data_IF_748670594700
#
_entry.id   IF_748670594700
#
_cell.length_a   1.000
_cell.length_b   1.000
_cell.length_c   1.000
_cell.angle_alpha   90.00
_cell.angle_beta   90.00
_cell.angle_gamma   90.00
#
_symmetry.space_group_name_H-M   'P 1'
#
loop_
_entity.id
_entity.type
_entity.pdbx_description
1 polymer ?
#
# COMPACT_ATOMS: atom_id res chain seq x y z
N UNK A 1 3.10 14.06 -9.02
CA UNK A 1 2.03 13.62 -9.60
C UNK A 1 1.79 12.05 -9.60
N UNK A 2 1.12 11.83 -8.64
CA UNK A 2 0.73 10.53 -8.45
C UNK A 2 -1.10 10.85 -8.25
N UNK A 3 -1.40 10.56 -9.60
CA UNK A 3 -2.93 10.48 -10.23
C UNK A 3 -3.53 9.34 -10.14
N UNK A 4 -4.07 8.71 -9.25
CA UNK A 4 -4.63 7.97 -9.15
C UNK A 4 -4.74 5.82 -9.42
N UNK A 5 -3.26 6.37 -9.16
CA UNK A 5 -2.58 5.05 -9.42
C UNK A 5 -3.41 3.86 -8.81
N UNK A 6 -4.32 3.15 -9.65
CA UNK A 6 -5.17 1.65 -8.90
C UNK A 6 -4.37 0.40 -8.53
N UNK A 7 -2.88 0.53 -8.39
CA UNK A 7 -1.80 -0.70 -8.25
C UNK A 7 -0.45 -0.02 -7.36
N UNK A 8 -0.34 -0.87 -6.72
CA UNK A 8 0.99 -0.64 -5.92
C UNK A 8 2.01 -0.02 -6.64
N UNK A 9 2.95 1.24 -6.12
CA UNK A 9 3.93 1.86 -6.49
C UNK A 9 4.89 1.31 -5.80
N UNK A 10 6.78 1.45 -6.57
CA UNK A 10 7.50 1.61 -5.13
C UNK A 10 7.93 2.60 -4.25
N UNK A 11 7.62 2.01 -3.17
CA UNK A 11 8.44 3.05 -1.98
C UNK A 11 10.21 3.54 -2.54
N UNK A 12 10.05 4.98 -2.13
CA UNK A 12 11.25 5.32 -1.95
C UNK A 12 11.62 5.99 -0.77
N UNK A 13 13.09 6.06 -0.39
CA UNK A 13 13.26 6.33 0.75
C UNK A 13 13.77 7.91 0.15
N UNK A 14 13.57 9.42 1.10
CA UNK A 14 13.93 10.09 0.91
C UNK A 14 14.38 11.02 2.04
N UNK A 15 15.78 11.38 2.56
CA UNK A 15 16.75 11.87 4.00
C UNK A 15 16.09 10.94 5.09
N UNK A 16 16.18 9.64 4.41
CA UNK A 16 15.96 8.72 5.58
C UNK A 16 14.10 8.28 6.02
N UNK A 17 13.47 8.92 5.38
CA UNK A 17 12.30 8.71 5.01
C UNK A 17 11.58 7.91 4.08
N UNK A 18 10.21 7.07 4.52
CA UNK A 18 9.73 6.18 3.17
C UNK A 18 8.74 6.99 2.65
N UNK A 19 8.72 6.80 1.78
CA UNK A 19 7.12 7.83 0.73
C UNK A 19 6.51 6.73 -0.06
N UNK A 20 5.61 6.67 -0.16
CA UNK A 20 4.68 5.61 -0.51
C UNK A 20 3.62 6.25 -1.45
N UNK A 21 3.46 6.14 -2.80
CA UNK A 21 3.21 6.92 -3.91
C UNK A 21 1.83 6.19 -4.27
N UNK A 22 1.50 4.66 -3.81
CA UNK A 22 0.46 4.27 -3.82
C UNK A 22 0.81 2.95 -3.54
N UNK A 23 -0.48 2.77 -2.63
CA UNK A 23 -0.78 1.35 -1.93
C UNK A 23 -1.54 0.32 -3.26
N UNK A 24 -1.99 1.21 -3.79
CA UNK A 24 -2.88 0.38 -4.93
C UNK A 24 -4.13 0.48 -4.12
N UNK A 25 -5.01 -0.12 -4.85
CA UNK A 25 -6.52 -0.41 -3.94
C UNK A 25 -6.75 -0.92 -2.36
N UNK A 26 -7.85 -0.44 -1.70
CA UNK A 26 -8.69 -1.00 -0.50
C UNK A 26 -9.51 -2.22 -0.78
N UNK A 27 -11.17 -1.01 -0.99
CA UNK A 27 -12.06 -1.65 -1.59
C UNK A 27 -12.45 -1.26 -2.37
N UNK A 28 -12.34 -1.64 -3.84
CA UNK A 28 -12.75 -1.02 -5.04
C UNK A 28 -13.01 -1.84 -6.24
N UNK A 29 -13.86 -1.76 -7.14
CA UNK A 29 -14.15 -3.10 -8.07
C UNK A 29 -12.72 -3.05 -9.12
N UNK A 30 -12.29 -4.80 -9.21
CA UNK A 30 -11.42 -5.06 -9.77
C UNK A 30 -11.62 -5.25 -11.45
N UNK A 31 -11.57 -4.30 -12.37
CA UNK A 31 -11.80 -4.23 -13.52
C UNK A 31 -10.42 -5.43 -14.29
N UNK A 32 -9.05 -4.89 -13.81
CA UNK A 32 -8.13 -5.90 -13.87
C UNK A 32 -7.76 -6.67 -13.14
N UNK A 33 -6.54 -7.28 -13.46
CA UNK A 33 -5.82 -8.36 -12.45
C UNK A 33 -4.50 -7.50 -11.12
N UNK A 34 -4.09 -7.03 -11.67
CA UNK A 34 -3.17 -5.65 -10.97
C UNK A 34 -3.99 -5.11 -10.56
N UNK A 35 -5.03 -4.61 -10.66
CA UNK A 35 -5.84 -3.68 -9.10
C UNK A 35 -6.44 -4.26 -8.15
N UNK A 36 -6.21 -5.72 -7.97
CA UNK A 36 -6.21 -6.68 -6.98
C UNK A 36 -5.39 -6.49 -6.10
N UNK A 37 -4.34 -6.25 -6.08
CA UNK A 37 -2.98 -6.11 -5.60
C UNK A 37 -2.85 -4.78 -4.56
N UNK A 38 -2.76 -5.26 -3.31
CA UNK A 38 -3.02 -3.75 -2.37
C UNK A 38 -1.72 -4.16 -1.27
N UNK A 39 -1.65 -3.06 -0.69
CA UNK A 39 -0.27 -2.94 0.44
C UNK A 39 -0.60 -2.32 1.46
N UNK A 40 -1.07 -2.76 2.94
CA UNK A 40 -1.50 -2.04 3.84
C UNK A 40 -0.05 -2.24 4.84
N UNK A 41 0.53 -0.59 4.98
CA UNK A 41 1.44 0.13 5.99
C UNK A 41 1.38 0.26 7.63
N UNK A 42 2.05 -0.78 8.01
CA UNK A 42 1.56 -0.29 9.41
C UNK A 42 2.92 0.81 10.09
N UNK A 43 2.83 1.81 10.57
CA UNK A 43 3.61 2.47 10.88
C UNK A 43 3.44 2.63 12.67
N UNK A 44 4.46 1.93 13.22
CA UNK A 44 4.59 2.13 14.71
C UNK A 44 5.35 3.17 14.80
N UNK A 45 4.97 4.23 15.67
CA UNK A 45 6.12 5.79 16.05
C UNK A 45 6.55 5.46 17.64
N UNK A 46 7.30 5.62 17.78
CA UNK A 46 8.26 5.40 19.23
C UNK A 46 9.05 6.63 19.58
N UNK A 47 9.22 7.05 20.78
CA UNK A 47 10.22 8.49 20.95
C UNK A 47 11.30 8.84 20.59
N UNK A 48 12.03 7.44 19.98
CA UNK A 48 13.01 7.27 18.76
C UNK A 48 12.88 7.57 17.86
N UNK A 49 11.85 7.06 17.01
CA UNK A 49 11.69 6.78 15.80
C UNK A 49 10.72 6.22 15.34
N UNK A 50 10.90 5.57 13.85
CA UNK A 50 9.37 4.72 13.68
C UNK A 50 9.48 3.55 12.94
N UNK A 51 9.02 2.65 13.33
CA UNK A 51 9.24 1.15 12.33
C UNK A 51 7.80 0.82 11.20
N UNK A 52 8.33 0.10 10.02
CA UNK A 52 7.19 0.32 9.18
C UNK A 52 7.19 -1.67 9.54
N UNK A 53 6.21 -2.09 9.23
CA UNK A 53 5.67 -3.55 8.49
C UNK A 53 4.32 -3.11 7.59
N UNK A 54 5.20 -4.11 6.21
CA UNK A 54 4.21 -3.96 5.18
C UNK A 54 3.35 -5.68 5.44
N UNK A 55 2.26 -5.49 4.83
CA UNK A 55 0.93 -6.59 4.73
C UNK A 55 0.47 -6.46 3.65
N UNK A 56 1.01 -7.32 3.02
CA UNK A 56 0.29 -7.83 1.70
C UNK A 56 -0.96 -8.39 1.53
N UNK A 57 -1.66 -7.52 0.68
CA UNK A 57 -3.24 -8.04 0.71
C UNK A 57 -3.57 -8.46 -1.14
N UNK A 58 -5.00 -9.51 -1.50
CA UNK A 58 -5.57 -9.18 -2.53
C UNK A 58 -6.96 -8.89 -2.06
N UNK A 59 -7.28 -8.08 -2.99
CA UNK A 59 -8.65 -7.88 -3.30
C UNK A 59 -9.65 -8.83 -3.63
N UNK A 60 -10.63 -9.50 -3.48
CA UNK A 60 -11.37 -10.44 -3.94
C UNK A 60 -13.14 -10.08 -3.63
N UNK A 61 -13.53 -9.98 -4.49
CA UNK A 61 -15.54 -9.27 -4.78
C UNK A 61 -15.18 -7.81 -3.68
N UNK A 62 -14.46 -7.03 -4.01
CA UNK A 62 -14.11 -5.84 -3.24
C UNK A 62 -14.32 -5.82 -1.95
N UNK A 63 -13.88 -7.17 -1.31
CA UNK A 63 -13.34 -7.16 0.16
C UNK A 63 -11.57 -7.65 0.12
N UNK A 64 -10.67 -7.49 0.71
CA UNK A 64 -9.41 -6.84 1.05
C UNK A 64 -9.28 -8.39 1.78
N UNK A 65 -7.89 -8.90 1.49
CA UNK A 65 -7.58 -10.27 2.56
C UNK A 65 -6.27 -10.35 2.81
N UNK A 66 -5.84 -10.59 3.75
CA UNK A 66 -4.68 -10.53 3.87
C UNK A 66 -3.79 -11.90 3.37
N UNK A 67 -2.65 -11.67 3.11
CA UNK A 67 -1.35 -12.95 2.72
C UNK A 67 -0.91 -13.50 3.60
#
# INVERSE_FOLDING_TARGET
MGHHPHVIQKEEYFKGKPIFYSLGNFVFDQRKPETSQSLIVQLNFTSIGYSIKLHPATINNCKPELQ
#
